data_IF_761431118389
#
_entry.id   IF_761431118389
#
_cell.length_a   1.000
_cell.length_b   1.000
_cell.length_c   1.000
_cell.angle_alpha   90.00
_cell.angle_beta   90.00
_cell.angle_gamma   90.00
#
_symmetry.space_group_name_H-M   'P 1'
#
loop_
_entity.id
_entity.type
_entity.pdbx_description
1 polymer ?
#
# COMPACT_ATOMS: atom_id res chain seq x y z
N UNK A 1 -15.52 9.84 -0.54
CA UNK A 1 -14.75 9.45 -1.09
C UNK A 1 -13.74 10.34 -0.14
N UNK A 2 -13.42 9.62 1.47
CA UNK A 2 -12.68 10.18 2.34
C UNK A 2 -10.97 9.76 2.27
N UNK A 3 -10.33 10.53 1.72
CA UNK A 3 -8.58 9.96 2.10
C UNK A 3 -7.67 10.66 3.05
N UNK A 4 -8.14 9.32 3.86
CA UNK A 4 -6.87 9.12 5.17
C UNK A 4 -5.36 8.42 4.62
N UNK A 5 -4.67 9.74 4.76
CA UNK A 5 -3.11 9.58 4.42
C UNK A 5 -2.87 9.50 6.16
N UNK A 6 -2.03 8.17 5.92
CA UNK A 6 -1.27 7.46 7.49
C UNK A 6 0.06 8.28 7.31
N UNK A 7 0.55 8.29 7.92
CA UNK A 7 2.23 8.15 8.18
C UNK A 7 2.55 7.22 8.84
N UNK A 8 3.76 6.56 8.40
CA UNK A 8 4.26 5.06 9.18
C UNK A 8 3.83 5.42 10.86
N UNK A 9 4.17 6.68 11.93
CA UNK A 9 3.98 7.16 12.95
C UNK A 9 2.89 6.46 13.33
N UNK A 10 1.51 7.20 12.54
CA UNK A 10 0.53 6.58 12.85
C UNK A 10 -0.03 5.24 13.05
N UNK A 11 0.43 4.42 11.89
CA UNK A 11 0.63 2.75 11.89
C UNK A 11 1.20 2.15 13.01
N UNK A 12 2.18 2.81 13.62
CA UNK A 12 2.98 2.15 14.71
C UNK A 12 2.38 2.50 16.34
N UNK A 13 0.96 4.35 16.50
CA UNK A 13 0.67 4.59 17.60
C UNK A 13 -0.20 3.77 18.27
N UNK A 14 -0.98 2.72 18.03
CA UNK A 14 -1.03 1.37 18.64
C UNK A 14 -0.36 0.70 19.75
N UNK A 15 -0.73 0.61 20.79
CA UNK A 15 0.30 0.61 21.75
C UNK A 15 1.17 -1.16 21.99
N UNK A 16 2.16 -1.19 20.62
CA UNK A 16 3.26 -2.05 21.26
C UNK A 16 4.47 -1.40 21.44
N UNK A 17 5.20 -1.20 22.34
CA UNK A 17 6.52 -0.29 22.91
C UNK A 17 7.51 -1.81 22.47
N UNK A 18 8.77 -0.83 21.52
CA UNK A 18 10.03 -2.01 21.05
C UNK A 18 10.97 -0.65 21.08
N UNK A 19 11.68 -0.56 21.88
CA UNK A 19 13.25 0.07 22.23
C UNK A 19 14.20 0.22 20.79
N UNK A 20 14.52 1.80 21.11
CA UNK A 20 15.88 1.72 20.31
C UNK A 20 16.74 0.46 20.33
N UNK A 21 17.30 0.15 19.24
CA UNK A 21 18.85 0.08 18.75
C UNK A 21 19.38 0.29 18.08
N UNK A 22 20.75 1.07 18.40
CA UNK A 22 21.55 1.82 17.53
C UNK A 22 22.43 0.28 16.97
N UNK A 23 22.87 0.59 15.80
CA UNK A 23 24.14 -0.17 14.93
C UNK A 23 25.11 1.22 14.49
N UNK A 24 26.21 0.92 14.89
CA UNK A 24 27.40 1.48 14.06
C UNK A 24 28.08 0.73 13.05
N UNK A 25 28.82 1.61 12.17
CA UNK A 25 30.27 0.58 12.14
C UNK A 25 30.92 1.26 10.17
N UNK A 26 31.94 1.79 10.63
CA UNK A 26 32.96 2.22 9.86
C UNK A 26 33.42 1.35 8.80
N UNK A 27 33.87 1.40 7.74
CA UNK A 27 35.24 1.01 7.13
C UNK A 27 35.69 1.29 5.94
N UNK A 28 36.89 1.56 5.51
CA UNK A 28 36.93 2.58 4.03
C UNK A 28 37.79 1.60 2.85
N UNK A 29 37.44 2.60 1.82
CA UNK A 29 38.23 2.89 0.30
C UNK A 29 38.97 1.57 -0.35
N UNK A 30 38.79 1.96 -1.60
CA UNK A 30 39.61 1.50 -2.67
C UNK A 30 38.67 1.32 -3.77
N UNK A 31 39.67 1.90 -5.24
CA UNK A 31 39.05 2.12 -6.39
C UNK A 31 38.93 0.92 -7.26
N UNK A 32 38.12 0.96 -8.45
CA UNK A 32 38.18 1.03 -10.12
C UNK A 32 36.94 1.06 -10.66
N UNK A 33 36.75 1.29 -11.54
CA UNK A 33 35.82 1.85 -12.52
C UNK A 33 35.01 0.69 -13.28
N UNK A 34 33.90 1.00 -13.05
CA UNK A 34 32.71 1.32 -14.41
C UNK A 34 31.55 1.83 -13.66
N UNK A 35 31.43 3.18 -13.93
CA UNK A 35 30.29 3.71 -13.95
C UNK A 35 29.53 3.89 -15.09
N UNK A 36 28.06 3.37 -14.84
CA UNK A 36 26.73 3.68 -15.53
C UNK A 36 25.67 2.22 -14.71
N UNK A 37 24.87 3.07 -14.17
CA UNK A 37 23.97 4.34 -13.95
C UNK A 37 23.40 3.78 -12.13
N UNK A 38 22.98 4.62 -11.38
CA UNK A 38 22.05 5.36 -10.53
C UNK A 38 21.85 3.94 -9.47
N UNK A 39 22.18 3.38 -8.28
CA UNK A 39 21.10 3.18 -7.23
C UNK A 39 20.00 4.00 -6.98
N UNK A 40 18.94 4.34 -8.00
CA UNK A 40 17.90 5.23 -7.28
C UNK A 40 17.25 4.12 -6.52
N UNK A 41 17.16 4.23 -5.35
CA UNK A 41 15.83 3.71 -4.32
C UNK A 41 14.88 3.88 -5.09
N UNK A 42 14.06 3.49 -6.22
CA UNK A 42 12.88 3.41 -6.93
C UNK A 42 11.88 2.76 -6.35
N UNK A 43 11.51 4.31 -5.97
CA UNK A 43 9.61 4.58 -5.24
C UNK A 43 9.06 3.42 -5.74
N UNK A 44 8.42 2.41 -4.79
CA UNK A 44 7.48 1.53 -5.70
C UNK A 44 5.92 1.72 -5.28
N UNK A 45 4.95 1.78 -5.64
CA UNK A 45 3.91 1.65 -5.71
C UNK A 45 2.82 0.41 -5.88
N UNK A 46 2.32 -0.02 -4.58
CA UNK A 46 1.15 -1.30 -4.66
C UNK A 46 0.08 -0.50 -4.17
N UNK A 47 -1.30 -0.42 -5.20
CA UNK A 47 -2.48 -0.35 -5.89
C UNK A 47 -3.50 -1.32 -5.29
N UNK A 48 -4.06 -1.59 -3.74
CA UNK A 48 -4.92 -2.33 -3.74
C UNK A 48 -6.21 -2.28 -4.23
N UNK A 49 -6.80 -2.41 -4.90
CA UNK A 49 -7.96 -2.34 -5.64
C UNK A 49 -7.95 -1.39 -7.12
N UNK A 50 -6.95 -1.61 -7.53
CA UNK A 50 -6.41 -0.65 -8.92
C UNK A 50 -8.01 -0.70 -10.34
N UNK A 51 -8.99 0.38 -9.34
CA UNK A 51 -10.22 1.05 -10.19
C UNK A 51 -9.85 2.46 -10.60
N UNK A 52 -10.64 3.25 -10.84
CA UNK A 52 -10.38 4.36 -11.37
C UNK A 52 -9.48 5.49 -10.98
N UNK A 53 -9.83 5.49 -9.27
CA UNK A 53 -8.54 6.47 -8.73
C UNK A 53 -7.45 6.06 -8.54
N UNK A 54 -7.22 4.47 -8.75
CA UNK A 54 -6.11 3.94 -8.03
C UNK A 54 -5.20 3.76 -10.12
N UNK A 55 -5.92 3.25 -10.97
CA UNK A 55 -5.54 3.54 -12.05
C UNK A 55 -4.99 5.14 -12.75
N UNK A 56 -5.87 6.30 -12.03
CA UNK A 56 -5.19 7.56 -12.54
C UNK A 56 -3.40 7.75 -11.95
N UNK A 57 -3.88 7.57 -10.95
CA UNK A 57 -2.08 7.77 -9.72
C UNK A 57 -1.33 6.64 -10.11
N UNK A 58 -1.07 5.50 -10.64
CA UNK A 58 -0.92 4.58 -11.63
C UNK A 58 0.10 5.14 -12.53
N UNK A 59 -1.13 5.51 -13.45
CA UNK A 59 -0.32 6.36 -14.62
C UNK A 59 0.74 7.88 -14.35
N UNK A 60 0.23 8.48 -13.49
CA UNK A 60 0.81 9.59 -13.00
C UNK A 60 2.36 9.10 -12.52
N UNK A 61 2.58 8.39 -11.44
CA UNK A 61 3.60 7.85 -10.78
C UNK A 61 4.47 7.05 -11.54
N UNK A 62 3.77 6.42 -12.59
CA UNK A 62 4.81 5.32 -13.92
C UNK A 62 5.66 6.66 -15.05
N UNK A 63 4.75 7.37 -15.00
CA UNK A 63 5.60 8.69 -15.77
C UNK A 63 6.71 10.11 -14.85
N UNK A 64 6.50 9.28 -13.58
CA UNK A 64 7.33 10.19 -12.68
C UNK A 64 8.79 8.84 -12.67
N UNK A 65 8.61 8.19 -13.33
CA UNK A 65 9.50 6.27 -13.33
C UNK A 65 8.98 5.55 -12.17
N UNK A 66 8.19 6.00 -11.48
CA UNK A 66 8.22 5.07 -10.81
C UNK A 66 7.23 3.62 -10.99
N UNK A 67 7.89 2.57 -10.07
CA UNK A 67 7.73 1.43 -10.36
C UNK A 67 6.00 1.13 -9.76
N UNK A 68 5.26 0.89 -10.32
CA UNK A 68 3.55 0.88 -9.90
C UNK A 68 3.10 -0.94 -10.46
N UNK A 69 2.56 -1.58 -8.86
CA UNK A 69 1.75 -2.64 -9.66
C UNK A 69 0.74 -2.08 -8.90
N UNK A 70 -0.55 -3.14 -9.18
CA UNK A 70 -2.11 -3.26 -8.06
C UNK A 70 -2.29 -4.43 -8.41
N UNK A 71 -3.85 -4.78 -7.37
CA UNK A 71 -4.56 -5.64 -7.30
C UNK A 71 -6.47 -5.41 -8.61
N UNK A 72 -6.55 -6.26 -8.67
CA UNK A 72 -8.37 -6.83 -8.88
C UNK A 72 -8.91 -7.82 -8.97
N UNK A 73 -10.12 -8.29 -8.97
CA UNK A 73 -10.57 -8.72 -8.29
C UNK A 73 -11.49 -10.13 -9.66
N UNK A 74 -11.05 -9.63 -10.64
CA UNK A 74 -11.40 -10.41 -12.10
C UNK A 74 -10.29 -10.32 -13.05
N UNK A 75 -10.23 -12.10 -14.03
CA UNK A 75 -9.79 -12.07 -15.13
C UNK A 75 -9.71 -10.86 -16.03
N UNK A 76 -11.04 -10.84 -16.53
CA UNK A 76 -11.76 -9.63 -16.93
C UNK A 76 -10.99 -7.91 -17.08
N UNK A 77 -11.30 -7.88 -15.82
CA UNK A 77 -10.14 -6.53 -15.47
C UNK A 77 -8.85 -6.64 -15.38
N UNK A 78 -8.32 -8.03 -14.86
CA UNK A 78 -6.85 -7.92 -14.99
C UNK A 78 -6.26 -7.62 -16.42
N UNK A 79 -6.95 -8.50 -17.94
CA UNK A 79 -6.59 -8.42 -18.74
C UNK A 79 -6.55 -6.69 -19.36
N UNK A 80 -7.63 -6.22 -19.30
CA UNK A 80 -8.03 -5.35 -19.48
C UNK A 80 -6.85 -4.19 -18.94
N UNK A 81 -6.29 -4.35 -17.54
CA UNK A 81 -5.41 -3.31 -17.00
C UNK A 81 -3.80 -3.58 -17.67
N UNK A 82 -3.95 -4.91 -18.08
CA UNK A 82 -2.51 -5.05 -18.74
C UNK A 82 -2.36 -4.54 -20.05
N UNK A 83 -3.55 -4.71 -20.83
CA UNK A 83 -3.63 -4.03 -22.22
C UNK A 83 -3.20 -2.19 -22.34
N UNK A 84 -3.77 -2.15 -20.63
CA UNK A 84 -3.04 -0.68 -20.33
C UNK A 84 -1.43 -0.42 -20.15
N UNK A 85 -1.27 -1.35 -20.41
CA UNK A 85 0.25 -1.27 -19.63
C UNK A 85 0.41 -1.37 -18.02
N UNK A 86 -0.74 -1.75 -17.19
CA UNK A 86 -0.43 -1.92 -16.08
C UNK A 86 0.27 -3.40 -15.47
N UNK A 87 1.27 -3.26 -14.41
CA UNK A 87 1.44 -4.67 -13.71
C UNK A 87 0.23 -4.83 -12.65
N UNK A 88 -0.68 -6.00 -13.15
CA UNK A 88 -1.76 -6.40 -11.78
C UNK A 88 -1.80 -7.30 -11.65
N UNK A 89 -2.15 -8.42 -10.14
CA UNK A 89 -2.50 -9.46 -9.71
C UNK A 89 -3.74 -9.65 -9.29
N UNK A 90 -4.58 -10.86 -9.32
CA UNK A 90 -5.77 -11.09 -8.72
C UNK A 90 -5.35 -10.86 -7.19
N UNK A 91 -6.19 -10.42 -6.41
CA UNK A 91 -6.51 -10.55 -5.06
C UNK A 91 -8.09 -10.51 -4.31
N UNK A 92 -8.35 -11.46 -3.48
CA UNK A 92 -9.27 -11.17 -2.98
C UNK A 92 -9.03 -10.26 -1.65
N UNK A 93 -10.10 -9.28 -0.86
CA UNK A 93 -9.59 -9.19 0.29
C UNK A 93 -10.04 -9.51 1.32
N UNK A 94 -11.30 -10.39 0.80
CA UNK A 94 -12.46 -11.25 1.92
C UNK A 94 -11.59 -12.56 2.20
N UNK A 95 -10.41 -12.98 1.27
CA UNK A 95 -9.60 -14.29 1.43
C UNK A 95 -8.09 -13.85 1.08
N UNK A 96 -7.77 -12.92 1.71
CA UNK A 96 -6.06 -12.74 1.34
C UNK A 96 -4.86 -13.86 0.73
N UNK A 97 -4.36 -14.09 -0.62
CA UNK A 97 -3.28 -15.16 -0.77
C UNK A 97 -2.22 -14.54 0.19
N UNK A 98 -1.51 -15.78 0.51
CA UNK A 98 -0.05 -15.52 0.97
C UNK A 98 0.81 -15.07 0.46
N UNK A 99 1.01 -15.35 -0.77
CA UNK A 99 1.56 -14.95 -2.32
C UNK A 99 1.57 -13.56 -2.40
N UNK A 100 0.52 -12.97 -2.75
CA UNK A 100 0.31 -11.59 -2.64
C UNK A 100 0.99 -10.59 -1.17
N UNK A 101 0.46 -11.51 -0.06
CA UNK A 101 1.20 -10.50 1.33
C UNK A 101 2.53 -10.77 1.29
N UNK A 102 3.47 -11.54 0.83
CA UNK A 102 5.22 -11.50 0.49
C UNK A 102 5.36 -10.45 -1.17
N UNK A 103 4.51 -10.85 -1.50
CA UNK A 103 4.79 -9.40 -2.94
C UNK A 103 5.03 -8.17 -1.97
N UNK A 104 3.72 -8.08 -1.28
CA UNK A 104 3.94 -6.44 -1.14
C UNK A 104 4.66 -5.77 -0.36
N UNK A 105 6.02 -7.20 0.32
CA UNK A 105 7.25 -6.55 1.07
C UNK A 105 8.41 -5.61 -0.07
N UNK A 106 7.98 -6.16 -1.29
CA UNK A 106 8.98 -5.57 -2.05
C UNK A 106 8.09 -4.46 -3.18
N UNK A 107 7.58 -3.55 -1.66
CA UNK A 107 7.28 -2.07 -2.24
C UNK A 107 6.96 -1.17 -0.85
N UNK A 108 7.29 -0.33 -1.30
CA UNK A 108 7.28 0.73 -0.13
C UNK A 108 6.01 1.83 0.16
N UNK A 109 5.39 2.14 -0.95
CA UNK A 109 4.19 2.92 -0.98
C UNK A 109 3.13 1.93 -1.17
N UNK A 110 2.00 2.19 -0.67
CA UNK A 110 0.70 1.65 -0.66
C UNK A 110 -0.34 2.34 -0.83
N UNK A 111 -1.30 2.08 -1.63
CA UNK A 111 -2.91 2.93 -2.07
C UNK A 111 -3.95 2.04 -1.60
N UNK A 112 -4.85 1.57 -0.80
CA UNK A 112 -5.94 1.15 -0.41
C UNK A 112 -6.90 1.30 -0.87
N UNK A 113 -7.17 0.90 -1.90
CA UNK A 113 -8.43 1.57 -2.50
C UNK A 113 -9.59 0.35 -2.88
N UNK A 114 -9.94 -0.80 -1.83
CA UNK A 114 -10.67 -1.70 -1.59
C UNK A 114 -12.19 -0.67 -1.39
N UNK A 115 -12.81 -0.96 -1.80
CA UNK A 115 -14.52 -0.47 -1.01
C UNK A 115 -14.76 -1.45 -0.45
N UNK A 116 -15.94 -1.08 0.36
CA UNK A 116 -16.29 -1.91 1.69
C UNK A 116 -17.28 -3.10 0.92
N UNK A 117 -17.66 -3.88 1.49
CA UNK A 117 -18.88 -4.84 0.86
C UNK A 117 -20.16 -4.34 1.55
N UNK A 118 -21.02 -4.43 1.02
CA UNK A 118 -22.30 -4.10 1.52
C UNK A 118 -23.19 -5.66 2.84
N UNK A 119 -22.82 -5.12 4.10
CA UNK A 119 -23.25 -5.60 5.09
C UNK A 119 -22.50 -7.08 5.83
N UNK A 120 -21.21 -6.37 5.26
CA UNK A 120 -19.93 -7.20 6.27
C UNK A 120 -19.08 -6.56 6.17
N UNK A 121 -18.89 -5.20 5.76
CA UNK A 121 -17.67 -4.58 5.98
C UNK A 121 -17.09 -4.51 5.45
N UNK A 122 -15.50 -3.61 5.72
CA UNK A 122 -14.11 -3.51 5.26
C UNK A 122 -13.44 -4.82 5.48
N UNK A 123 -13.25 -5.88 4.10
CA UNK A 123 -12.17 -6.49 4.23
C UNK A 123 -10.73 -6.67 4.58
N UNK A 124 -10.21 -5.45 4.56
CA UNK A 124 -8.81 -4.62 4.83
C UNK A 124 -9.05 -4.39 6.62
N UNK A 125 -10.09 -4.20 7.26
CA UNK A 125 -10.02 -4.22 8.46
C UNK A 125 -10.23 -5.71 9.39
N UNK A 126 -10.74 -6.69 8.43
CA UNK A 126 -11.33 -7.88 8.90
C UNK A 126 -9.59 -8.82 9.34
N UNK A 127 -8.76 -8.25 8.38
CA UNK A 127 -7.69 -9.02 7.87
C UNK A 127 -6.12 -7.94 8.41
N UNK A 128 -6.52 -6.75 9.53
CA UNK A 128 -5.57 -6.16 9.70
C UNK A 128 -4.12 -6.41 10.49
N UNK A 129 -4.27 -7.31 11.43
CA UNK A 129 -3.32 -7.75 11.53
C UNK A 129 -2.31 -8.61 10.49
N UNK A 130 -2.87 -9.17 9.60
CA UNK A 130 -2.09 -10.18 8.78
C UNK A 130 -1.34 -9.01 7.64
N UNK A 131 -2.07 -8.11 7.67
CA UNK A 131 -2.09 -6.97 6.50
C UNK A 131 -0.96 -6.29 7.38
N UNK A 132 -1.06 -5.85 8.47
CA UNK A 132 0.15 -4.86 8.86
C UNK A 132 1.34 -5.52 9.38
N UNK A 133 1.52 -6.81 9.79
CA UNK A 133 2.48 -7.38 9.90
C UNK A 133 3.29 -7.99 8.75
N UNK A 134 2.45 -8.02 7.35
CA UNK A 134 3.37 -7.88 6.19
C UNK A 134 3.74 -6.88 5.63
N UNK A 135 3.08 -5.64 6.10
CA UNK A 135 3.76 -4.53 5.60
C UNK A 135 4.55 -3.79 6.92
N UNK A 136 4.64 -4.01 8.03
CA UNK A 136 5.59 -3.52 9.01
C UNK A 136 6.79 -4.23 9.11
N UNK A 137 6.76 -5.46 8.71
CA UNK A 137 8.43 -6.11 8.45
C UNK A 137 8.76 -6.37 6.89
N UNK A 138 8.23 -5.42 5.87
CA UNK A 138 8.66 -4.76 4.83
C UNK A 138 9.29 -2.95 5.04
N UNK A 139 9.77 -2.47 3.52
CA UNK A 139 10.40 -1.44 3.60
C UNK A 139 9.33 -0.21 3.46
N UNK A 140 8.01 -0.28 4.57
CA UNK A 140 7.57 0.58 4.15
C UNK A 140 7.10 1.51 4.44
N UNK A 141 7.24 3.17 3.31
CA UNK A 141 7.30 4.17 3.83
C UNK A 141 6.03 5.10 3.64
N UNK A 142 5.07 5.01 3.12
CA UNK A 142 3.82 5.64 2.85
C UNK A 142 2.62 4.75 2.72
N UNK A 143 1.26 4.83 3.67
CA UNK A 143 0.26 4.03 3.31
C UNK A 143 -1.07 5.30 3.25
N UNK A 144 -1.80 5.10 2.19
CA UNK A 144 -2.90 5.90 2.14
C UNK A 144 -4.37 4.82 1.94
N UNK A 145 -5.36 4.89 2.25
CA UNK A 145 -6.25 4.53 3.03
C UNK A 145 -7.50 5.58 2.23
N UNK A 146 -8.48 4.63 1.28
CA UNK A 146 -9.30 5.54 0.74
C UNK A 146 -10.77 4.85 1.58
N UNK A 147 -11.38 5.65 2.26
CA UNK A 147 -12.63 5.02 3.39
C UNK A 147 -13.42 5.74 2.34
N UNK A 148 -14.93 4.64 2.19
CA UNK A 148 -15.71 5.52 1.93
C UNK A 148 -16.86 5.47 3.17
N UNK A 149 -17.52 6.92 3.58
CA UNK A 149 -18.38 6.95 4.91
C UNK A 149 -19.65 5.94 4.37
N UNK A 150 -19.90 5.56 3.65
CA UNK A 150 -21.13 4.41 3.51
C UNK A 150 -20.92 3.07 4.26
N UNK A 151 -20.20 3.11 5.05
CA UNK A 151 -20.35 1.81 6.00
C UNK A 151 -20.71 2.68 7.32
N UNK A 152 -20.89 3.75 7.66
CA UNK A 152 -21.15 4.03 8.85
C UNK A 152 -22.45 4.44 8.45
N UNK A 153 -23.73 3.97 8.85
CA UNK A 153 -24.96 3.75 8.71
C UNK A 153 -25.05 4.99 9.52
N UNK A 154 -26.03 5.97 9.13
CA UNK A 154 -26.58 7.27 9.78
C UNK A 154 -26.11 7.78 10.81
N UNK A 155 -24.85 8.40 10.76
CA UNK A 155 -24.15 8.90 11.99
C UNK A 155 -25.08 10.56 12.15
N UNK A 156 -25.87 10.52 12.82
CA UNK A 156 -27.33 11.71 12.91
C UNK A 156 -26.67 13.10 12.92
N UNK A 157 -25.07 13.39 12.20
CA UNK A 157 -24.48 14.66 12.29
C UNK A 157 -23.46 15.21 13.55
N UNK A 158 -23.07 13.58 13.85
CA UNK A 158 -22.18 14.47 15.41
C UNK A 158 -20.96 14.70 14.97
N UNK A 159 -20.82 15.50 14.89
CA UNK A 159 -18.77 16.13 15.03
C UNK A 159 -18.02 15.53 15.73
N UNK A 160 -16.64 14.47 14.76
CA UNK A 160 -16.21 14.25 15.91
C UNK A 160 -15.00 15.00 16.24
N UNK A 161 -14.76 15.58 17.36
CA UNK A 161 -14.12 16.48 17.97
C UNK A 161 -12.63 15.19 18.38
N UNK A 162 -11.56 15.57 17.59
CA UNK A 162 -10.45 15.01 18.01
C UNK A 162 -9.71 15.91 19.36
N UNK A 163 -9.83 15.37 20.41
CA UNK A 163 -8.69 15.11 21.49
C UNK A 163 -7.49 14.14 21.56
#
# INVERSE_FOLDING_TARGET
VTVKGMEIGQILASPICFRHGNVQRNFGISLSATQTLSTKSENRMFILGMGFVGQTLARKLQNQGWVVSGTCTTYVKKKKLEDMGFHVQLFDANQPDLSILQLLRNYTHFLVSIPPVVGIGDPMLQHEELIRSSLVNGGLQWLCYLSSTSVYGDCDGELVDEE
#
